data_IF_634056976158
#
_entry.id   IF_634056976158
#
_cell.length_a   1.000
_cell.length_b   1.000
_cell.length_c   1.000
_cell.angle_alpha   90.00
_cell.angle_beta   90.00
_cell.angle_gamma   90.00
#
_symmetry.space_group_name_H-M   'P 1'
#
loop_
_entity.id
_entity.type
_entity.pdbx_description
1 polymer ?
#
# COMPACT_ATOMS: atom_id res chain seq x y z
N UNK A 1 -8.60 -1.23 27.99
CA UNK A 1 -7.71 -0.33 27.53
C UNK A 1 -7.68 -0.47 26.22
N UNK A 2 -7.73 1.01 25.73
CA UNK A 2 -7.89 1.36 24.07
C UNK A 2 -6.91 0.13 23.51
N UNK A 3 -7.00 0.22 22.02
CA UNK A 3 -6.37 -0.30 20.84
C UNK A 3 -5.52 0.60 20.03
N UNK A 4 -5.70 1.88 21.07
CA UNK A 4 -4.32 2.59 20.33
C UNK A 4 -2.93 2.56 20.96
N UNK A 5 -2.09 2.61 19.82
CA UNK A 5 -0.49 2.76 20.19
C UNK A 5 -0.60 3.48 21.29
N UNK A 6 0.65 2.99 22.40
CA UNK A 6 0.76 3.72 23.05
C UNK A 6 1.74 5.16 23.10
N UNK A 7 2.00 5.76 21.91
CA UNK A 7 2.47 6.77 21.41
C UNK A 7 2.57 7.02 20.02
N UNK A 8 1.20 7.74 19.73
CA UNK A 8 0.32 7.75 18.42
C UNK A 8 1.05 9.31 18.26
N UNK A 9 1.60 9.27 16.69
CA UNK A 9 2.15 10.41 16.21
C UNK A 9 0.95 11.60 15.75
N UNK A 10 -0.34 11.12 16.06
CA UNK A 10 -1.18 12.17 15.78
C UNK A 10 -1.89 11.65 17.06
N UNK A 11 -1.79 13.00 18.60
CA UNK A 11 -2.13 12.43 19.92
C UNK A 11 -3.52 13.25 19.86
N UNK A 12 -4.65 14.08 19.15
CA UNK A 12 -5.57 14.35 19.12
C UNK A 12 -5.92 14.42 17.80
N UNK A 13 -7.52 14.12 17.23
CA UNK A 13 -8.11 14.78 16.07
C UNK A 13 -9.30 15.57 16.03
N UNK A 14 -9.86 16.25 15.44
CA UNK A 14 -10.83 17.17 15.34
C UNK A 14 -11.74 16.17 14.58
N UNK A 15 -13.32 16.35 15.36
CA UNK A 15 -14.42 15.79 14.79
C UNK A 15 -14.97 16.65 13.80
N UNK A 16 -15.07 16.12 12.70
CA UNK A 16 -15.74 17.52 11.68
C UNK A 16 -17.02 17.70 11.51
N UNK A 17 -17.74 17.13 12.15
CA UNK A 17 -18.94 17.10 12.42
C UNK A 17 -19.54 18.22 13.19
N UNK A 18 -18.90 17.61 14.57
CA UNK A 18 -19.14 18.44 15.92
C UNK A 18 -18.08 19.93 15.81
N UNK A 19 -16.74 20.05 15.41
CA UNK A 19 -16.53 21.15 15.42
C UNK A 19 -15.24 20.70 16.99
N UNK A 20 -15.56 19.40 17.33
CA UNK A 20 -14.60 18.99 19.27
C UNK A 20 -13.17 18.11 19.00
N UNK A 21 -12.51 18.55 19.65
CA UNK A 21 -11.02 17.77 19.77
C UNK A 21 -11.39 16.79 20.62
N UNK A 22 -10.90 15.78 19.84
CA UNK A 22 -10.59 13.88 21.16
C UNK A 22 -9.65 13.78 20.88
N UNK A 23 -8.69 13.01 21.84
CA UNK A 23 -7.59 12.29 22.21
C UNK A 23 -7.84 11.18 21.40
N UNK A 24 -7.01 10.82 20.83
CA UNK A 24 -7.25 9.22 20.57
C UNK A 24 -7.39 8.18 21.02
N UNK A 25 -7.34 8.25 22.03
CA UNK A 25 -7.36 6.81 23.44
C UNK A 25 -9.00 7.19 23.27
N UNK A 26 -9.48 8.14 23.18
CA UNK A 26 -11.10 8.47 23.23
C UNK A 26 -11.80 7.50 22.56
N UNK A 27 -11.17 7.77 20.70
CA UNK A 27 -11.79 7.61 20.02
C UNK A 27 -11.58 6.34 19.49
N UNK A 28 -10.14 5.68 19.26
CA UNK A 28 -9.92 4.43 19.88
C UNK A 28 -10.80 3.62 20.25
N UNK A 29 -11.77 2.84 20.55
CA UNK A 29 -12.50 2.10 21.21
C UNK A 29 -11.35 0.66 21.74
N UNK A 30 -11.66 -0.10 22.97
CA UNK A 30 -10.70 -0.90 23.29
C UNK A 30 -11.71 -2.28 22.43
N UNK A 31 -12.79 -2.61 21.72
CA UNK A 31 -13.52 -3.32 21.09
C UNK A 31 -12.82 -3.10 19.96
N UNK A 32 -12.38 -4.27 19.48
CA UNK A 32 -11.57 -4.59 18.34
C UNK A 32 -12.80 -4.52 17.03
N UNK A 33 -13.85 -5.27 17.36
CA UNK A 33 -14.86 -5.15 15.74
C UNK A 33 -15.66 -3.92 16.11
N UNK A 34 -15.53 -2.56 16.64
CA UNK A 34 -15.90 -1.22 16.69
C UNK A 34 -14.81 -0.67 16.03
N UNK A 35 -13.46 -0.71 16.38
CA UNK A 35 -12.45 -0.35 15.90
C UNK A 35 -12.45 -0.65 14.41
N UNK A 36 -12.51 -1.87 13.76
CA UNK A 36 -12.47 -2.48 12.11
C UNK A 36 -13.82 -1.42 11.74
N UNK A 37 -14.91 -1.59 12.49
CA UNK A 37 -15.75 -0.57 11.94
C UNK A 37 -15.77 0.99 11.90
N UNK A 38 -15.17 1.42 13.13
CA UNK A 38 -14.82 2.86 12.30
C UNK A 38 -13.57 2.94 11.44
N UNK A 39 -12.78 2.12 11.39
CA UNK A 39 -11.24 2.02 10.35
C UNK A 39 -11.89 2.04 9.07
N UNK A 40 -13.46 1.19 8.70
CA UNK A 40 -14.17 1.40 7.59
C UNK A 40 -14.59 2.44 6.98
N UNK A 41 -15.49 2.83 8.11
CA UNK A 41 -16.42 4.33 8.14
C UNK A 41 -15.17 5.48 7.48
N UNK A 42 -14.21 5.79 8.37
CA UNK A 42 -13.39 6.51 7.75
C UNK A 42 -12.75 6.43 6.27
N UNK A 43 -12.18 5.55 5.71
CA UNK A 43 -11.94 5.02 4.35
C UNK A 43 -13.46 5.57 3.44
N UNK A 44 -14.34 4.51 3.83
CA UNK A 44 -15.28 5.45 3.08
C UNK A 44 -15.65 6.99 2.88
N UNK A 45 -15.93 7.47 3.66
CA UNK A 45 -16.06 9.28 4.20
C UNK A 45 -15.11 9.26 3.43
N UNK A 46 -13.99 9.41 3.85
CA UNK A 46 -12.68 9.74 2.82
C UNK A 46 -12.96 9.51 0.92
N UNK A 47 -13.24 8.77 0.77
CA UNK A 47 -13.08 8.27 -0.56
C UNK A 47 -14.20 9.53 -1.06
N UNK A 48 -15.43 9.28 -0.49
CA UNK A 48 -16.92 10.10 -0.94
C UNK A 48 -16.71 11.84 -0.39
N UNK A 49 -15.26 12.19 -0.14
CA UNK A 49 -15.05 13.86 -0.23
C UNK A 49 -16.09 14.02 1.75
N UNK A 50 -16.37 13.44 1.91
CA UNK A 50 -16.78 13.93 3.40
C UNK A 50 -16.46 13.06 4.55
N UNK A 51 -14.70 13.35 4.87
CA UNK A 51 -13.95 12.93 5.81
C UNK A 51 -15.04 13.22 7.32
N UNK A 52 -14.66 12.30 8.15
CA UNK A 52 -15.31 12.08 9.89
C UNK A 52 -14.39 13.08 10.63
N UNK A 53 -13.28 12.72 10.73
CA UNK A 53 -11.91 13.34 11.00
C UNK A 53 -10.90 13.69 10.55
N UNK A 54 -10.15 15.07 11.21
CA UNK A 54 -9.15 15.63 10.84
C UNK A 54 -8.11 15.44 12.13
N UNK A 55 -6.92 15.78 11.34
CA UNK A 55 -5.60 16.21 12.31
C UNK A 55 -6.16 17.29 13.31
N UNK A 56 -6.18 17.23 14.60
CA UNK A 56 -5.74 18.71 15.22
C UNK A 56 -5.06 19.82 14.80
N UNK A 57 -3.95 19.17 14.36
CA UNK A 57 -2.70 20.27 14.25
C UNK A 57 -2.89 21.09 12.69
N UNK A 58 -3.13 20.35 11.62
CA UNK A 58 -3.05 20.50 10.25
C UNK A 58 -4.30 20.57 9.54
N UNK A 59 -5.55 20.12 10.41
CA UNK A 59 -6.70 20.35 9.90
C UNK A 59 -6.88 19.23 8.46
N UNK A 60 -5.83 18.56 7.80
CA UNK A 60 -5.84 17.74 7.20
C UNK A 60 -6.47 15.53 7.48
N UNK A 61 -7.67 15.41 6.71
CA UNK A 61 -7.93 14.45 7.13
C UNK A 61 -7.42 12.91 7.65
N UNK A 62 -7.73 12.21 8.79
CA UNK A 62 -6.98 11.54 9.03
C UNK A 62 -7.65 9.74 8.89
N UNK A 63 -7.16 8.79 8.74
CA UNK A 63 -7.70 7.03 8.60
C UNK A 63 -6.58 6.55 9.70
N UNK A 64 -7.92 5.51 9.95
CA UNK A 64 -7.35 4.33 10.70
C UNK A 64 -6.64 3.01 10.62
N UNK A 65 -4.58 2.99 10.85
CA UNK A 65 -3.90 2.25 10.38
C UNK A 65 -3.94 1.36 11.03
N UNK A 66 -3.45 0.10 11.23
CA UNK A 66 -3.30 -1.14 11.82
C UNK A 66 -1.70 -1.16 11.86
N UNK A 67 -1.37 -1.54 13.36
CA UNK A 67 -0.20 -2.67 12.97
C UNK A 67 0.21 -3.94 12.87
N UNK A 68 0.61 -4.52 12.09
CA UNK A 68 0.54 -6.01 11.56
C UNK A 68 0.59 -7.07 12.63
N UNK A 69 1.82 -6.33 13.43
CA UNK A 69 2.22 -7.32 14.35
C UNK A 69 1.54 -7.25 15.73
N UNK A 70 0.08 -6.19 16.54
CA UNK A 70 0.20 -5.92 17.99
C UNK A 70 -1.68 -5.70 17.28
N UNK A 71 -2.06 -5.85 16.71
CA UNK A 71 -3.60 -5.61 16.78
C UNK A 71 -4.12 -4.02 17.39
N UNK A 72 -2.87 -3.22 17.42
CA UNK A 72 -3.36 -1.74 17.87
C UNK A 72 -3.48 -0.86 16.40
N UNK A 73 -3.66 0.31 16.63
CA UNK A 73 -4.70 1.28 16.01
C UNK A 73 -3.86 2.86 16.14
N UNK A 74 -3.77 3.07 15.08
CA UNK A 74 -3.05 4.43 14.99
C UNK A 74 -4.05 5.55 13.81
N UNK A 75 -3.89 7.26 13.94
CA UNK A 75 -4.34 7.69 12.42
C UNK A 75 -3.12 8.13 11.76
N UNK A 76 -3.68 7.92 10.67
CA UNK A 76 -2.51 8.50 9.82
C UNK A 76 -3.13 9.66 8.98
N UNK A 77 -2.49 10.79 8.24
CA UNK A 77 -2.80 11.34 7.43
C UNK A 77 -2.97 11.44 6.17
N UNK A 78 -3.73 11.54 5.53
CA UNK A 78 -4.42 11.31 3.82
C UNK A 78 -3.51 11.76 3.03
N UNK A 79 -3.04 12.91 3.14
CA UNK A 79 -1.83 13.73 2.63
C UNK A 79 -0.49 14.32 3.46
N UNK A 80 0.47 14.12 3.58
CA UNK A 80 1.30 14.61 4.29
C UNK A 80 2.82 15.15 3.58
N UNK A 81 2.57 16.10 3.53
CA UNK A 81 3.65 17.33 2.39
C UNK A 81 4.90 18.17 3.93
N UNK A 82 5.35 17.65 5.35
CA UNK A 82 5.72 17.96 5.97
C UNK A 82 5.46 19.24 6.51
N UNK A 83 4.07 19.76 6.14
CA UNK A 83 3.68 21.14 7.17
C UNK A 83 3.38 20.50 8.46
N UNK A 84 2.74 19.12 8.60
CA UNK A 84 2.67 19.27 10.19
C UNK A 84 3.40 18.58 10.85
N UNK A 85 3.60 18.54 12.54
CA UNK A 85 4.66 18.26 12.96
C UNK A 85 4.49 17.28 13.31
N UNK A 86 3.36 15.99 13.11
CA UNK A 86 2.98 14.82 13.74
C UNK A 86 3.28 14.46 12.00
N UNK A 87 4.32 13.36 12.19
CA UNK A 87 4.89 13.02 11.29
C UNK A 87 4.55 11.54 11.43
N UNK A 88 3.38 11.41 10.34
CA UNK A 88 2.69 9.70 10.48
C UNK A 88 2.91 8.86 9.56
N UNK A 89 3.71 9.37 8.48
CA UNK A 89 5.00 8.59 7.08
C UNK A 89 6.52 8.64 7.70
N UNK A 90 6.81 7.97 8.35
CA UNK A 90 8.18 7.87 8.63
C UNK A 90 8.58 5.97 8.43
N UNK A 91 9.92 5.98 8.06
CA UNK A 91 10.54 4.46 7.23
C UNK A 91 10.07 3.76 7.15
N UNK A 92 8.84 3.93 6.20
CA UNK A 92 8.94 2.44 5.40
C UNK A 92 9.23 3.07 3.86
N UNK A 93 10.16 2.34 3.27
CA UNK A 93 11.46 2.90 2.31
C UNK A 93 9.74 2.29 1.25
N UNK A 94 10.23 2.89 0.01
CA UNK A 94 8.71 2.73 -1.08
C UNK A 94 9.11 1.17 -1.66
N UNK A 95 10.57 0.51 -1.07
CA UNK A 95 10.85 -1.43 -1.06
C UNK A 95 9.81 -1.85 -0.65
N UNK A 96 9.51 -1.51 0.50
CA UNK A 96 8.91 -1.93 2.03
C UNK A 96 7.69 -1.87 1.93
N UNK A 97 6.96 -0.78 1.27
CA UNK A 97 5.66 -0.52 0.38
C UNK A 97 5.12 -1.09 -0.56
N UNK A 98 6.01 -1.41 -1.46
CA UNK A 98 6.33 -2.44 -3.06
C UNK A 98 6.22 -3.98 -2.49
N UNK A 99 7.29 -4.16 -1.38
CA UNK A 99 7.39 -5.31 -0.90
C UNK A 99 6.06 -6.00 0.01
N UNK A 100 5.35 -4.92 0.69
CA UNK A 100 3.55 -5.34 1.58
C UNK A 100 2.77 -5.14 0.45
N UNK A 101 2.69 -4.67 -0.60
CA UNK A 101 2.12 -4.31 -1.80
C UNK A 101 2.00 -5.60 -2.48
N UNK A 102 2.98 -6.56 -2.60
CA UNK A 102 3.52 -7.31 -3.96
C UNK A 102 3.35 -8.48 -2.73
N UNK A 103 3.60 -8.79 -1.19
CA UNK A 103 3.21 -9.71 -0.62
C UNK A 103 1.91 -10.48 0.04
N UNK A 104 1.58 -10.02 -0.31
CA UNK A 104 -0.10 -9.94 0.15
C UNK A 104 -1.43 -10.40 -0.82
N UNK A 105 -0.13 -10.20 -2.33
CA UNK A 105 -0.99 -10.34 -3.54
C UNK A 105 -0.43 -12.05 -3.57
N UNK A 106 -1.14 -12.86 -3.88
CA UNK A 106 -0.88 -13.89 -4.69
C UNK A 106 -1.42 -13.13 -6.63
N UNK A 107 -0.37 -12.81 -7.63
CA UNK A 107 -0.17 -12.35 -8.37
C UNK A 107 -1.43 -11.61 -8.45
N UNK A 108 -1.86 -10.04 -8.97
CA UNK A 108 -2.99 -9.82 -9.10
C UNK A 108 -3.42 -9.54 -10.51
N UNK A 109 -4.87 -9.85 -10.80
CA UNK A 109 -5.38 -10.09 -12.20
C UNK A 109 -4.82 -9.12 -12.89
N UNK A 110 -4.52 -7.79 -12.88
CA UNK A 110 -3.61 -6.94 -13.45
C UNK A 110 -2.34 -7.29 -14.36
N UNK A 111 -1.56 -7.44 -12.90
CA UNK A 111 -0.74 -7.92 -13.23
C UNK A 111 -0.10 -9.62 -14.18
N UNK A 112 -0.77 -10.38 -14.50
CA UNK A 112 -1.21 -11.51 -15.21
C UNK A 112 -1.49 -10.86 -16.48
N UNK A 113 -2.72 -10.06 -16.60
CA UNK A 113 -3.19 -9.11 -17.83
C UNK A 113 -1.93 -8.72 -18.33
N UNK A 114 -1.10 -7.97 -17.67
CA UNK A 114 0.19 -7.37 -18.13
C UNK A 114 1.20 -7.83 -18.78
N UNK A 115 1.33 -8.73 -17.89
CA UNK A 115 2.22 -10.06 -18.68
C UNK A 115 2.14 -10.53 -19.99
N UNK A 116 0.32 -11.20 -20.39
CA UNK A 116 -0.27 -11.58 -21.21
C UNK A 116 -0.09 -10.71 -22.56
N UNK A 117 -0.50 -8.78 -22.00
CA UNK A 117 -0.32 -8.11 -23.24
C UNK A 117 1.01 -7.90 -24.04
N UNK A 118 2.08 -8.16 -22.67
CA UNK A 118 3.57 -8.25 -23.11
C UNK A 118 3.65 -9.08 -24.30
N UNK A 119 3.29 -10.51 -24.00
CA UNK A 119 3.57 -11.85 -24.88
C UNK A 119 2.78 -11.45 -26.07
N UNK A 120 1.78 -10.95 -25.82
CA UNK A 120 0.79 -10.66 -27.53
C UNK A 120 2.04 -9.28 -28.18
N UNK A 121 2.15 -8.51 -27.23
CA UNK A 121 3.02 -7.43 -28.35
C UNK A 121 4.42 -8.15 -29.20
N UNK A 122 5.04 -8.69 -27.62
CA UNK A 122 6.18 -9.43 -28.99
C UNK A 122 6.06 -10.54 -30.13
N UNK A 123 5.08 -11.21 -29.66
CA UNK A 123 4.56 -12.26 -31.15
C UNK A 123 3.78 -11.43 -32.06
N UNK A 124 3.39 -10.38 -31.37
CA UNK A 124 3.02 -9.62 -33.29
C UNK A 124 4.06 -8.64 -34.34
N UNK A 125 5.72 -8.92 -33.22
CA UNK A 125 6.52 -8.29 -33.93
C UNK A 125 7.59 -9.52 -34.53
N UNK A 126 7.48 -9.72 -36.05
CA UNK A 126 8.64 -10.80 -36.01
C UNK A 126 9.95 -10.66 -35.99
N UNK A 127 10.49 -9.83 -35.21
CA UNK A 127 12.26 -9.77 -34.68
C UNK A 127 12.26 -10.34 -33.77
N UNK A 128 11.19 -10.58 -32.63
CA UNK A 128 10.94 -11.06 -31.35
C UNK A 128 11.04 -12.98 -31.29
N UNK A 129 11.96 -13.78 -30.97
CA UNK A 129 11.34 -15.09 -30.73
C UNK A 129 11.62 -16.02 -29.87
N UNK A 130 11.85 -16.93 -29.31
CA UNK A 130 11.36 -17.52 -27.88
C UNK A 130 11.15 -16.77 -27.13
N UNK A 131 9.83 -16.70 -26.93
CA UNK A 131 9.35 -15.69 -25.78
C UNK A 131 8.46 -16.86 -25.17
N UNK A 132 8.85 -16.52 -23.45
CA UNK A 132 8.36 -17.39 -22.74
C UNK A 132 7.62 -16.51 -21.80
N UNK A 133 6.81 -16.84 -20.99
CA UNK A 133 6.42 -16.27 -19.56
C UNK A 133 5.89 -17.65 -18.55
N UNK A 134 6.81 -17.19 -17.24
CA UNK A 134 7.01 -18.19 -16.51
C UNK A 134 7.58 -19.42 -16.43
N UNK A 135 8.95 -19.85 -17.05
CA UNK A 135 9.97 -20.75 -17.26
C UNK A 135 11.34 -20.37 -16.89
N UNK A 136 11.82 -20.81 -15.61
CA UNK A 136 12.79 -20.76 -14.81
C UNK A 136 13.90 -20.66 -15.60
N UNK A 137 14.20 -19.75 -15.79
CA UNK A 137 16.09 -19.42 -16.08
C UNK A 137 17.05 -20.21 -15.45
N UNK A 138 18.05 -21.21 -15.88
CA UNK A 138 19.66 -21.54 -15.32
C UNK A 138 20.70 -20.44 -15.87
N UNK A 139 20.74 -19.02 -15.21
CA UNK A 139 22.23 -18.69 -15.96
C UNK A 139 23.31 -19.56 -14.92
N UNK A 140 24.41 -19.31 -16.33
CA UNK A 140 25.61 -19.91 -15.53
C UNK A 140 26.46 -19.49 -14.62
N UNK A 141 25.80 -18.59 -13.70
CA UNK A 141 26.30 -17.38 -12.53
C UNK A 141 25.63 -17.46 -11.45
N UNK A 142 25.18 -18.89 -10.80
CA UNK A 142 24.97 -19.05 -9.56
C UNK A 142 23.86 -17.94 -8.89
N UNK A 143 23.57 -16.85 -9.72
CA UNK A 143 21.90 -16.73 -9.23
C UNK A 143 20.62 -16.92 -9.95
N UNK A 144 19.83 -17.37 -9.25
CA UNK A 144 18.44 -17.87 -10.17
C UNK A 144 17.30 -16.95 -9.42
N UNK A 145 17.54 -16.24 -11.25
CA UNK A 145 16.40 -15.50 -11.30
C UNK A 145 15.19 -16.19 -11.84
N UNK A 146 13.50 -15.58 -11.52
CA UNK A 146 12.67 -15.71 -12.30
C UNK A 146 11.95 -14.35 -13.17
N UNK A 147 12.54 -14.07 -14.45
CA UNK A 147 12.11 -13.32 -14.91
C UNK A 147 10.08 -12.99 -15.41
N UNK A 148 9.44 -12.31 -15.28
CA UNK A 148 8.25 -12.21 -15.62
C UNK A 148 7.86 -12.58 -17.19
N UNK A 149 8.48 -12.13 -18.39
CA UNK A 149 8.40 -12.13 -19.52
C UNK A 149 9.64 -12.39 -19.93
N UNK A 150 10.12 -13.50 -21.13
CA UNK A 150 11.58 -13.60 -21.52
C UNK A 150 11.70 -13.53 -23.25
N UNK A 151 12.30 -13.10 -24.00
CA UNK A 151 12.45 -13.19 -25.54
C UNK A 151 13.97 -12.79 -26.18
N UNK A 152 14.13 -13.28 -26.97
CA UNK A 152 15.19 -12.96 -28.27
C UNK A 152 14.52 -11.60 -29.32
N UNK A 153 15.52 -10.48 -29.01
CA UNK A 153 15.05 -9.59 -30.46
C UNK A 153 16.48 -10.47 -31.36
N UNK A 154 16.51 -11.10 -32.52
CA UNK A 154 17.45 -11.31 -33.03
C UNK A 154 18.49 -12.20 -32.10
N UNK A 155 19.73 -11.47 -31.61
CA UNK A 155 20.98 -12.28 -30.97
C UNK A 155 20.57 -11.87 -29.98
N UNK A 156 19.91 -11.23 -29.43
CA UNK A 156 20.19 -10.32 -27.94
C UNK A 156 19.21 -10.75 -27.19
N UNK A 157 19.30 -11.56 -25.95
CA UNK A 157 18.60 -11.83 -25.30
C UNK A 157 17.97 -10.86 -24.24
N UNK A 158 16.94 -10.88 -24.02
CA UNK A 158 15.92 -9.56 -23.57
C UNK A 158 14.69 -10.26 -22.64
N UNK A 159 15.01 -9.42 -20.85
CA UNK A 159 13.42 -9.78 -20.18
C UNK A 159 12.94 -8.16 -20.25
N UNK A 160 11.70 -9.04 -19.69
CA UNK A 160 10.45 -7.74 -19.08
C UNK A 160 10.19 -8.16 -17.31
N UNK A 161 10.40 -6.91 -16.54
CA UNK A 161 10.13 -7.38 -15.17
C UNK A 161 8.47 -6.57 -15.01
N UNK A 162 7.52 -6.86 -14.29
CA UNK A 162 6.78 -6.38 -14.68
C UNK A 162 5.64 -5.50 -12.94
#
# INVERSE_FOLDING_TARGET
MSLAVDNPAIQDVLDLQTGQHHPVTKVISSDYAEVVQLRMALRTHIYTKQPLYACSLCGVPVYLASNPDKSHFFFKHTLEDGRCPAQTRGELSQQEINARKYNGAKESALHRRMKDWVVQCLSADPRFSQIRSEETWKRSLGQWRRPDVQARYGDIPVIFEI
#
